data_IF_114761047721
#
_entry.id   IF_114761047721
#
_cell.length_a   1.000
_cell.length_b   1.000
_cell.length_c   1.000
_cell.angle_alpha   90.00
_cell.angle_beta   90.00
_cell.angle_gamma   90.00
#
_symmetry.space_group_name_H-M   'P 1'
#
loop_
_entity.id
_entity.type
_entity.pdbx_description
1 polymer ?
#
# COMPACT_ATOMS: atom_id res chain seq x y z
N UNK A 1 -9.59 -0.15 63.86
CA UNK A 1 -8.92 0.76 62.15
C UNK A 1 -9.48 -0.26 61.23
N UNK A 2 -8.38 -1.06 61.41
CA UNK A 2 -8.65 -1.84 59.93
C UNK A 2 -9.95 -2.13 59.49
N UNK A 3 -10.44 -2.83 60.49
CA UNK A 3 -11.99 -3.93 60.14
C UNK A 3 -12.84 -2.55 59.92
N UNK A 4 -13.05 -1.75 60.03
CA UNK A 4 -13.90 -0.52 59.73
C UNK A 4 -13.52 0.14 58.38
N UNK A 5 -12.43 0.12 58.26
CA UNK A 5 -11.99 0.77 56.47
C UNK A 5 -12.45 -0.97 55.81
N UNK A 6 -11.99 -1.99 55.82
CA UNK A 6 -12.53 -3.05 54.80
C UNK A 6 -13.81 -3.42 54.97
N UNK A 7 -14.77 -2.70 56.18
CA UNK A 7 -16.25 -2.62 55.96
C UNK A 7 -16.75 -1.74 55.03
N UNK A 8 -15.83 -0.22 54.81
CA UNK A 8 -16.03 0.94 54.10
C UNK A 8 -16.37 0.18 52.56
N UNK A 9 -15.00 -0.51 52.49
CA UNK A 9 -14.82 -1.10 51.30
C UNK A 9 -15.78 -1.83 50.52
N UNK A 10 -16.34 -3.01 51.58
CA UNK A 10 -17.00 -3.62 50.73
C UNK A 10 -18.44 -3.16 50.75
N UNK A 11 -18.85 -2.24 51.76
CA UNK A 11 -19.69 -1.53 51.38
C UNK A 11 -19.98 -0.63 50.06
N UNK A 12 -18.61 0.10 49.57
CA UNK A 12 -18.23 0.47 48.32
C UNK A 12 -18.53 -0.08 47.44
N UNK A 13 -18.13 -1.73 47.25
CA UNK A 13 -17.98 -2.86 46.30
C UNK A 13 -19.41 -3.16 45.73
N UNK A 14 -20.21 -3.54 47.12
CA UNK A 14 -21.33 -3.70 46.51
C UNK A 14 -22.09 -2.81 46.13
N UNK A 15 -22.33 -1.40 46.18
CA UNK A 15 -22.75 -0.74 45.44
C UNK A 15 -22.56 -0.30 44.36
N UNK A 16 -21.05 -0.41 44.03
CA UNK A 16 -20.81 -0.70 42.46
C UNK A 16 -21.10 -1.72 41.98
N UNK A 17 -21.51 -2.79 42.43
CA UNK A 17 -22.09 -3.77 41.73
C UNK A 17 -23.58 -3.72 41.61
N UNK A 18 -24.51 -3.17 42.23
CA UNK A 18 -25.80 -3.35 42.04
C UNK A 18 -25.73 -1.78 41.08
N UNK A 19 -25.35 -0.91 41.02
CA UNK A 19 -24.93 0.38 40.27
C UNK A 19 -24.88 -0.43 38.85
N UNK A 20 -23.38 -1.10 38.45
CA UNK A 20 -23.39 -2.32 37.13
C UNK A 20 -24.65 -3.20 36.83
N UNK A 21 -25.21 -3.77 37.87
CA UNK A 21 -26.29 -4.40 37.32
C UNK A 21 -27.48 -3.91 36.77
N UNK A 22 -27.90 -2.97 37.82
CA UNK A 22 -29.24 -1.57 36.89
C UNK A 22 -28.69 -1.04 35.58
N UNK A 23 -27.36 -0.96 35.24
CA UNK A 23 -26.85 -0.57 34.38
C UNK A 23 -27.05 -1.41 32.85
N UNK A 24 -26.78 -2.35 33.67
CA UNK A 24 -26.84 -3.85 32.57
C UNK A 24 -28.36 -4.25 32.44
N UNK A 25 -29.17 -3.49 32.66
CA UNK A 25 -30.79 -3.56 32.90
C UNK A 25 -31.41 -4.64 34.12
N UNK A 26 -30.78 -5.07 34.80
CA UNK A 26 -31.12 -6.25 36.17
C UNK A 26 -31.26 -5.44 37.46
N UNK A 27 -32.48 -6.40 38.22
CA UNK A 27 -33.09 -5.97 39.06
C UNK A 27 -33.64 -4.75 39.55
N UNK A 28 -34.25 -4.30 38.16
CA UNK A 28 -34.84 -2.83 38.21
C UNK A 28 -35.87 -2.80 38.93
N UNK A 29 -36.97 -3.85 39.35
CA UNK A 29 -37.94 -3.94 40.37
C UNK A 29 -37.88 -3.50 41.44
N UNK A 30 -36.32 -3.11 42.24
CA UNK A 30 -36.13 -2.24 43.37
C UNK A 30 -35.72 -0.98 42.89
N UNK A 31 -35.99 -0.34 41.90
CA UNK A 31 -35.81 1.45 41.88
C UNK A 31 -37.17 1.83 41.99
N UNK A 32 -36.49 2.71 42.56
CA UNK A 32 -38.21 3.59 42.08
C UNK A 32 -38.35 4.27 40.70
N UNK A 33 -39.62 4.58 40.52
CA UNK A 33 -39.51 5.56 39.05
C UNK A 33 -39.10 7.05 38.98
N UNK A 34 -38.37 7.70 39.87
CA UNK A 34 -37.41 8.36 39.76
C UNK A 34 -36.12 7.99 39.46
N UNK A 35 -35.39 6.90 40.18
CA UNK A 35 -33.88 6.18 40.05
C UNK A 35 -34.14 5.46 38.73
N UNK A 36 -35.26 5.14 38.38
CA UNK A 36 -35.25 4.69 36.44
C UNK A 36 -34.90 5.37 35.42
N UNK A 37 -36.18 6.84 35.72
CA UNK A 37 -35.40 7.60 35.10
C UNK A 37 -34.37 8.87 35.30
N UNK A 38 -33.35 8.32 36.49
CA UNK A 38 -32.49 9.33 36.05
C UNK A 38 -31.23 7.82 35.58
N UNK A 39 -31.42 6.39 35.63
CA UNK A 39 -30.83 5.62 35.07
C UNK A 39 -30.86 5.66 33.73
N UNK A 40 -32.06 5.82 33.23
CA UNK A 40 -32.45 5.81 31.28
C UNK A 40 -31.36 7.23 31.38
N UNK A 41 -31.78 8.33 31.77
CA UNK A 41 -31.09 9.61 31.03
C UNK A 41 -29.51 9.17 31.40
N UNK A 42 -28.57 8.26 32.11
CA UNK A 42 -27.83 8.07 32.35
C UNK A 42 -26.84 7.14 31.03
N UNK A 43 -27.92 6.36 30.43
CA UNK A 43 -27.64 5.29 29.73
C UNK A 43 -27.60 5.98 28.11
N UNK A 44 -28.85 6.70 28.22
CA UNK A 44 -29.30 7.55 26.50
C UNK A 44 -27.78 8.63 26.87
N UNK A 45 -27.56 9.18 27.30
CA UNK A 45 -26.31 10.12 27.28
C UNK A 45 -24.97 9.12 27.04
N UNK A 46 -24.84 8.20 27.85
CA UNK A 46 -23.98 7.47 27.43
C UNK A 46 -23.67 6.50 25.95
N UNK A 47 -24.53 6.42 25.54
CA UNK A 47 -24.87 5.68 23.95
C UNK A 47 -24.68 6.83 23.14
N UNK A 48 -25.21 7.73 23.32
CA UNK A 48 -24.87 8.92 22.44
C UNK A 48 -23.54 9.33 22.27
N UNK A 49 -22.99 9.42 23.90
CA UNK A 49 -21.41 9.76 23.86
C UNK A 49 -20.53 8.39 22.61
N UNK A 50 -20.86 7.20 23.17
CA UNK A 50 -20.15 6.10 22.28
C UNK A 50 -20.68 6.05 20.46
N UNK A 51 -21.95 6.48 20.25
CA UNK A 51 -21.96 6.70 18.72
C UNK A 51 -21.26 8.07 18.29
N UNK A 52 -21.49 8.99 19.04
CA UNK A 52 -20.75 9.92 18.31
C UNK A 52 -18.91 10.25 18.31
N UNK A 53 -18.49 9.01 19.30
CA UNK A 53 -17.10 8.89 19.23
C UNK A 53 -16.89 7.94 18.01
N UNK A 54 -18.19 7.10 18.27
CA UNK A 54 -17.57 5.74 16.92
C UNK A 54 -17.81 6.53 15.70
N UNK A 55 -18.72 7.44 15.38
CA UNK A 55 -19.03 7.91 14.29
C UNK A 55 -17.90 8.85 13.37
N UNK A 56 -16.85 9.33 14.76
CA UNK A 56 -15.85 10.23 14.57
C UNK A 56 -14.79 9.49 14.12
N UNK A 57 -14.65 8.52 14.34
CA UNK A 57 -13.57 7.37 14.16
C UNK A 57 -13.41 6.96 12.64
N UNK A 58 -14.87 6.49 12.53
CA UNK A 58 -15.23 5.91 11.34
C UNK A 58 -14.85 6.94 9.97
N UNK A 59 -15.61 8.15 10.68
CA UNK A 59 -14.89 9.35 9.30
C UNK A 59 -13.46 9.50 9.13
N UNK A 60 -12.86 9.36 10.40
CA UNK A 60 -11.45 9.46 9.91
C UNK A 60 -10.59 8.45 9.51
N UNK A 61 -11.56 7.05 9.39
CA UNK A 61 -10.91 5.90 8.90
C UNK A 61 -10.74 5.86 7.46
N UNK A 62 -12.12 6.64 7.14
CA UNK A 62 -12.63 6.63 5.93
C UNK A 62 -11.97 7.69 4.99
N UNK A 63 -11.53 9.27 5.21
CA UNK A 63 -10.59 9.79 5.07
C UNK A 63 -9.24 9.24 4.59
N UNK A 64 -8.84 8.19 5.89
CA UNK A 64 -7.65 7.88 5.64
C UNK A 64 -7.51 6.96 4.21
N UNK A 65 -8.46 5.86 4.37
CA UNK A 65 -8.39 4.98 3.57
C UNK A 65 -8.75 5.91 1.93
N UNK A 66 -9.62 6.74 1.55
CA UNK A 66 -9.52 7.36 0.21
C UNK A 66 -8.24 8.63 0.10
N UNK A 67 -7.43 9.28 1.00
CA UNK A 67 -6.47 9.68 0.56
C UNK A 67 -5.13 8.61 0.16
N UNK A 68 -5.04 7.03 1.08
CA UNK A 68 -4.49 6.26 0.85
C UNK A 68 -4.66 5.60 -0.99
N UNK A 69 -6.30 5.36 -1.23
CA UNK A 69 -6.63 4.80 -2.45
C UNK A 69 -5.71 6.32 -3.80
N UNK A 70 -6.11 6.88 -3.65
CA UNK A 70 -5.66 7.88 -4.25
C UNK A 70 -3.66 8.10 -4.14
N UNK A 71 -2.97 8.04 -3.24
CA UNK A 71 -1.92 7.77 -3.51
C UNK A 71 -1.72 6.40 -3.72
N UNK A 72 -2.06 5.28 -4.09
CA UNK A 72 -1.74 4.34 -4.66
C UNK A 72 -2.13 4.07 -6.40
N UNK A 73 -3.11 4.67 -6.54
CA UNK A 73 -3.55 4.77 -8.30
C UNK A 73 -2.81 5.57 -8.71
N UNK A 74 -2.37 7.06 -7.88
CA UNK A 74 -1.11 7.71 -8.79
C UNK A 74 0.22 7.00 -8.61
N UNK A 75 0.65 6.33 -7.94
CA UNK A 75 1.75 5.50 -8.28
C UNK A 75 1.41 4.09 -8.97
N UNK A 76 0.39 3.69 -8.94
CA UNK A 76 0.48 2.46 -10.53
C UNK A 76 0.09 3.38 -11.55
N UNK A 77 -0.23 4.34 -11.98
CA UNK A 77 0.08 5.19 -13.32
C UNK A 77 1.59 5.40 -13.59
N UNK A 78 1.82 5.85 -12.06
CA UNK A 78 3.13 6.39 -12.36
C UNK A 78 4.01 5.24 -13.31
N UNK A 79 3.84 3.78 -12.37
CA UNK A 79 4.77 2.63 -12.78
C UNK A 79 4.36 1.85 -14.29
N UNK A 80 3.01 2.00 -14.68
CA UNK A 80 2.29 1.75 -15.47
C UNK A 80 2.92 2.90 -17.14
N UNK A 81 3.27 4.21 -16.60
CA UNK A 81 3.77 4.87 -17.40
C UNK A 81 5.25 4.35 -18.04
N UNK A 82 5.65 4.25 -16.58
CA UNK A 82 7.72 4.09 -17.08
C UNK A 82 7.51 2.54 -17.30
N UNK A 83 6.64 1.44 -17.22
CA UNK A 83 6.85 0.22 -18.09
C UNK A 83 6.57 0.85 -19.34
N UNK A 84 5.70 1.25 -20.02
CA UNK A 84 5.43 1.92 -21.03
C UNK A 84 6.76 2.55 -21.93
N UNK A 85 7.21 2.95 -21.07
CA UNK A 85 8.50 3.80 -21.64
C UNK A 85 9.45 2.88 -21.53
N UNK A 86 9.63 2.03 -20.77
CA UNK A 86 10.76 1.11 -21.08
C UNK A 86 10.44 -0.01 -22.07
N UNK A 87 9.27 -0.02 -22.41
CA UNK A 87 9.28 -1.29 -23.93
C UNK A 87 9.48 -0.29 -24.62
N UNK A 88 8.96 0.55 -25.01
CA UNK A 88 9.57 1.64 -26.41
C UNK A 88 10.72 2.00 -26.49
N UNK A 89 11.66 2.20 -24.87
CA UNK A 89 13.04 1.98 -25.62
C UNK A 89 13.54 0.59 -25.62
N UNK A 90 12.95 -0.51 -25.22
CA UNK A 90 13.30 -1.47 -25.64
C UNK A 90 13.28 -2.03 -27.33
N UNK A 91 11.70 -1.86 -27.46
CA UNK A 91 11.90 -1.98 -29.47
C UNK A 91 12.64 -0.92 -29.74
N UNK A 92 13.04 0.30 -29.98
CA UNK A 92 13.14 1.18 -30.79
C UNK A 92 14.94 0.92 -30.49
N UNK A 93 15.61 -0.21 -29.63
CA UNK A 93 16.98 -0.63 -29.85
C UNK A 93 17.21 -1.69 -30.04
N UNK A 94 16.16 -2.81 -30.47
CA UNK A 94 16.02 -4.13 -31.24
C UNK A 94 15.43 -3.06 -32.95
N UNK A 95 15.27 -2.64 -33.54
CA UNK A 95 14.95 -1.59 -34.55
C UNK A 95 16.46 -1.28 -34.95
N UNK A 96 16.72 -0.27 -34.25
CA UNK A 96 18.33 0.30 -34.65
C UNK A 96 19.18 -1.27 -34.62
N UNK A 97 19.39 -1.68 -33.66
CA UNK A 97 20.22 -3.09 -33.83
C UNK A 97 20.05 -3.56 -35.16
N UNK A 98 18.88 -3.41 -35.95
CA UNK A 98 18.43 -4.41 -37.04
C UNK A 98 18.61 -3.67 -38.34
N UNK A 99 19.23 -2.46 -37.74
CA UNK A 99 19.55 -1.10 -38.77
C UNK A 99 20.75 -1.23 -38.82
N UNK A 100 21.41 -1.40 -38.03
CA UNK A 100 22.79 -1.24 -37.93
C UNK A 100 23.44 -2.86 -38.35
N UNK A 101 22.79 -4.01 -38.34
CA UNK A 101 23.07 -4.80 -38.46
C UNK A 101 22.72 -4.99 -40.23
N UNK A 102 21.99 -4.98 -40.79
CA UNK A 102 21.58 -4.72 -42.47
C UNK A 102 22.46 -3.95 -42.92
N UNK A 103 22.69 -2.74 -42.40
CA UNK A 103 23.85 -1.66 -43.18
C UNK A 103 25.12 -2.56 -43.18
N UNK A 104 25.13 -3.28 -41.98
CA UNK A 104 26.69 -4.30 -41.90
C UNK A 104 26.63 -5.10 -43.09
N UNK A 105 25.55 -6.25 -43.38
CA UNK A 105 25.31 -6.90 -43.85
C UNK A 105 25.27 -6.18 -45.10
N UNK A 106 24.98 -5.03 -45.83
CA UNK A 106 24.96 -4.48 -47.45
C UNK A 106 25.90 -4.30 -47.52
N UNK A 107 27.25 -3.42 -46.45
CA UNK A 107 28.29 -3.03 -46.69
C UNK A 107 29.04 -4.10 -46.83
N UNK A 108 29.16 -5.82 -46.24
CA UNK A 108 29.71 -6.71 -46.68
C UNK A 108 29.46 -7.60 -48.19
N UNK A 109 28.06 -7.03 -48.64
CA UNK A 109 28.03 -7.36 -49.92
C UNK A 109 28.65 -7.09 -50.73
N UNK A 110 28.28 -5.54 -50.78
CA UNK A 110 29.13 -4.45 -51.56
C UNK A 110 30.61 -4.95 -51.77
N UNK A 111 31.12 -5.44 -50.90
CA UNK A 111 32.82 -5.51 -50.95
C UNK A 111 32.98 -7.09 -51.53
N UNK A 112 32.19 -7.73 -52.28
CA UNK A 112 32.70 -8.69 -52.98
C UNK A 112 32.16 -8.27 -53.93
N UNK A 113 32.17 -8.08 -55.25
CA UNK A 113 32.02 -8.20 -56.77
C UNK A 113 33.42 -8.53 -56.98
N UNK A 114 33.85 -9.44 -57.49
CA UNK A 114 34.98 -9.93 -58.16
C UNK A 114 34.46 -10.77 -59.91
N UNK A 115 33.86 -9.50 -60.66
CA UNK A 115 34.31 -9.78 -61.94
C UNK A 115 34.64 -8.53 -62.76
N UNK A 116 35.19 -8.27 -63.13
CA UNK A 116 35.59 -9.05 -64.35
C UNK A 116 37.76 -8.46 -64.20
N UNK A 117 38.42 -9.63 -64.07
CA UNK A 117 39.82 -10.05 -64.13
C UNK A 117 40.45 -8.43 -64.24
N UNK A 118 41.60 -8.84 -63.74
CA UNK A 118 42.86 -8.61 -63.79
C UNK A 118 44.00 -8.20 -62.64
N UNK A 119 44.28 -9.15 -62.17
CA UNK A 119 46.64 -8.94 -61.65
C UNK A 119 46.30 -7.96 -60.10
N UNK A 120 47.11 -8.51 -59.18
CA UNK A 120 47.83 -7.66 -58.36
C UNK A 120 47.29 -7.95 -56.94
N UNK A 121 48.02 -9.02 -55.50
CA UNK A 121 47.61 -9.02 -54.68
C UNK A 121 47.64 -7.70 -53.37
N UNK A 122 47.13 -7.89 -52.10
CA UNK A 122 47.80 -8.35 -51.29
C UNK A 122 46.58 -8.88 -49.94
N UNK A 123 47.04 -9.67 -49.08
CA UNK A 123 46.68 -10.27 -47.91
C UNK A 123 46.98 -9.24 -47.19
N UNK A 124 45.95 -9.11 -46.12
CA UNK A 124 45.71 -8.69 -44.83
C UNK A 124 44.38 -8.70 -44.05
N UNK A 125 44.47 -9.77 -43.36
CA UNK A 125 44.64 -9.98 -42.11
C UNK A 125 43.92 -9.09 -41.05
N UNK A 126 42.43 -9.97 -40.82
CA UNK A 126 42.10 -10.06 -39.52
C UNK A 126 42.84 -11.02 -38.50
N UNK A 127 43.01 -10.93 -36.86
CA UNK A 127 41.63 -10.38 -36.00
C UNK A 127 41.96 -8.98 -35.31
N UNK A 128 40.76 -8.78 -34.18
CA UNK A 128 41.22 -8.46 -32.62
C UNK A 128 40.10 -8.39 -32.26
N UNK A 129 39.32 -9.55 -31.27
CA UNK A 129 38.81 -9.65 -30.36
C UNK A 129 38.97 -8.94 -29.58
N UNK A 130 38.26 -7.48 -28.51
CA UNK A 130 38.59 -7.46 -27.38
C UNK A 130 37.44 -8.28 -26.50
N UNK A 131 37.85 -8.93 -25.52
CA UNK A 131 37.70 -9.70 -24.68
C UNK A 131 37.58 -9.17 -23.71
N UNK A 132 36.05 -9.07 -22.75
CA UNK A 132 35.81 -8.45 -21.60
C UNK A 132 36.06 -8.80 -20.13
N UNK A 133 36.93 -8.48 -19.77
CA UNK A 133 37.14 -9.13 -18.08
C UNK A 133 36.39 -8.28 -16.99
N UNK A 134 35.58 -9.02 -16.61
CA UNK A 134 35.44 -8.40 -15.08
C UNK A 134 35.40 -9.03 -14.14
N UNK A 135 36.36 -8.32 -13.21
CA UNK A 135 37.09 -8.51 -11.95
C UNK A 135 36.28 -7.36 -11.00
#
# INVERSE_FOLDING_TARGET
YYQQESAKLRQQIQMLQNSNRHLMGDSLSSLTVKELKQLENRLERGITRIRSKKHEMLLAEIEFLQKREIELENESVCLRSKIAEMERFQQANMVTGQELNAIHALASRNFFSPAIIEGGGTAYSHPDKKILHLG
#
